data_IF_622756759544
#
_entry.id   IF_622756759544
#
_cell.length_a   1.000
_cell.length_b   1.000
_cell.length_c   1.000
_cell.angle_alpha   90.00
_cell.angle_beta   90.00
_cell.angle_gamma   90.00
#
_symmetry.space_group_name_H-M   'P 1'
#
loop_
_entity.id
_entity.type
_entity.pdbx_description
1 polymer ?
#
# COMPACT_ATOMS: atom_id res chain seq x y z
N UNK A 1 49.49 64.41 37.15
CA UNK A 1 50.07 63.05 36.50
C UNK A 1 49.67 61.43 36.41
N UNK A 2 48.95 60.89 35.08
CA UNK A 2 48.72 59.67 35.52
C UNK A 2 49.81 58.49 35.22
N UNK A 3 50.11 57.48 35.60
CA UNK A 3 50.38 56.01 35.12
C UNK A 3 49.23 55.53 34.45
N UNK A 4 49.67 54.83 33.73
CA UNK A 4 49.08 54.01 32.40
C UNK A 4 48.46 52.28 32.41
N UNK A 5 47.51 52.75 31.61
CA UNK A 5 46.94 51.23 30.66
C UNK A 5 47.27 50.20 30.84
N UNK A 6 46.39 49.48 31.44
CA UNK A 6 46.36 47.76 31.35
C UNK A 6 46.30 47.02 30.39
N UNK A 7 47.37 46.21 29.60
CA UNK A 7 46.65 45.65 27.94
C UNK A 7 46.73 44.30 27.96
N UNK A 8 45.56 43.82 27.60
CA UNK A 8 45.59 42.27 27.97
C UNK A 8 45.17 41.70 26.54
N UNK A 9 46.41 41.13 26.13
CA UNK A 9 46.73 40.64 25.21
C UNK A 9 46.50 39.04 25.30
N UNK A 10 45.39 38.26 24.34
CA UNK A 10 45.57 37.33 23.78
C UNK A 10 45.50 35.42 25.14
N UNK A 11 44.66 35.32 25.25
CA UNK A 11 44.36 33.80 24.42
C UNK A 11 42.66 33.26 23.75
N UNK A 12 43.52 33.12 22.69
CA UNK A 12 42.42 31.93 21.76
C UNK A 12 42.63 31.36 21.90
N UNK A 13 41.43 30.71 22.64
CA UNK A 13 41.41 29.26 22.42
C UNK A 13 41.70 28.73 20.87
N UNK A 14 42.53 27.50 20.72
CA UNK A 14 43.01 26.75 19.49
C UNK A 14 41.83 25.48 20.23
N UNK A 15 40.94 25.57 19.11
CA UNK A 15 39.67 24.37 19.04
C UNK A 15 40.64 23.35 18.08
N UNK A 16 40.91 22.22 18.72
CA UNK A 16 41.57 21.39 17.89
C UNK A 16 40.80 20.86 16.92
N UNK A 17 41.08 20.50 15.49
CA UNK A 17 40.45 20.19 14.15
C UNK A 17 39.57 18.69 14.27
N UNK A 18 40.25 18.29 15.28
CA UNK A 18 39.41 16.83 15.98
C UNK A 18 38.39 17.15 16.21
N UNK A 19 37.99 17.73 17.36
CA UNK A 19 36.85 18.15 17.98
C UNK A 19 35.82 19.11 16.94
N UNK A 20 36.09 19.66 16.11
CA UNK A 20 35.55 20.29 15.22
C UNK A 20 35.09 19.24 14.02
N UNK A 21 35.70 17.98 13.95
CA UNK A 21 35.12 17.12 13.07
C UNK A 21 34.44 16.03 13.74
N UNK A 22 34.55 15.78 15.39
CA UNK A 22 34.09 14.84 15.73
C UNK A 22 32.65 15.56 15.78
N UNK A 23 32.19 16.81 16.35
CA UNK A 23 30.74 17.48 16.38
C UNK A 23 30.22 17.58 14.69
N UNK A 24 31.06 17.53 13.64
CA UNK A 24 30.52 17.60 12.78
C UNK A 24 29.72 16.02 11.97
N UNK A 25 30.68 15.51 12.59
CA UNK A 25 30.34 13.89 12.85
C UNK A 25 29.13 13.50 13.65
N UNK A 26 28.77 14.19 14.73
CA UNK A 26 27.97 14.07 15.78
C UNK A 26 26.24 14.68 15.14
N UNK A 27 27.01 15.84 14.51
CA UNK A 27 25.57 16.47 13.86
C UNK A 27 25.60 16.14 12.25
N UNK A 28 26.13 15.16 11.62
CA UNK A 28 25.81 14.83 10.59
C UNK A 28 25.48 13.16 10.73
N UNK A 29 25.37 12.82 12.00
CA UNK A 29 24.75 11.61 12.31
C UNK A 29 23.51 11.69 13.28
N UNK A 30 23.42 13.14 13.55
CA UNK A 30 21.67 13.83 13.84
C UNK A 30 21.36 14.11 12.31
N UNK A 31 21.78 14.68 11.50
CA UNK A 31 21.03 14.83 10.59
C UNK A 31 20.54 13.61 9.19
N UNK A 32 21.15 12.04 9.73
CA UNK A 32 21.17 11.49 8.99
C UNK A 32 20.25 10.24 9.92
N UNK A 33 19.86 10.92 11.43
CA UNK A 33 18.94 10.55 12.51
C UNK A 33 17.32 10.55 12.02
N UNK A 34 16.90 9.67 11.54
CA UNK A 34 15.41 9.99 11.37
C UNK A 34 14.26 10.73 12.06
N UNK A 35 14.44 12.26 12.06
CA UNK A 35 13.24 12.67 12.54
C UNK A 35 11.96 11.97 11.91
N UNK A 36 11.89 11.50 12.70
CA UNK A 36 10.42 10.80 12.38
C UNK A 36 10.05 9.61 13.20
N UNK A 37 10.69 9.24 13.83
CA UNK A 37 9.90 7.48 14.97
C UNK A 37 9.17 7.43 15.97
N UNK A 38 8.98 9.18 16.49
CA UNK A 38 7.26 9.65 16.88
C UNK A 38 6.23 10.11 15.82
N UNK A 39 6.67 9.05 14.68
CA UNK A 39 5.32 9.22 13.67
C UNK A 39 3.99 8.67 14.41
N UNK A 40 3.28 9.88 14.54
CA UNK A 40 1.38 9.55 15.09
C UNK A 40 1.08 8.38 15.83
N UNK A 41 1.39 7.93 16.28
CA UNK A 41 1.21 6.70 17.45
C UNK A 41 -0.52 6.49 17.23
N UNK A 42 -0.97 5.41 16.29
CA UNK A 42 -2.46 5.62 15.78
C UNK A 42 -3.23 5.51 17.13
N UNK A 43 -2.86 4.35 18.60
CA UNK A 43 -3.05 4.26 19.38
C UNK A 43 -3.64 5.45 20.17
N UNK A 44 -3.47 6.44 19.85
CA UNK A 44 -4.18 8.03 19.90
C UNK A 44 -5.16 8.28 19.63
N UNK A 45 -5.54 7.94 17.95
CA UNK A 45 -6.55 8.29 17.35
C UNK A 45 -7.66 7.31 17.44
N UNK A 46 -7.52 5.99 17.66
CA UNK A 46 -8.66 4.94 17.61
C UNK A 46 -8.47 3.88 18.90
N UNK A 47 -7.45 3.94 19.88
CA UNK A 47 -7.47 3.61 20.97
C UNK A 47 -6.58 2.75 20.75
N UNK A 48 -6.09 2.05 22.22
CA UNK A 48 -5.02 1.12 22.15
C UNK A 48 -6.00 -0.54 22.38
N UNK A 49 -5.92 -0.66 20.69
CA UNK A 49 -6.49 -2.06 20.28
C UNK A 49 -5.76 -3.49 19.32
N UNK A 50 -6.09 -4.52 20.10
CA UNK A 50 -5.56 -5.20 19.81
C UNK A 50 -5.10 -6.21 18.05
N UNK A 51 -6.16 -5.17 17.51
CA UNK A 51 -5.53 -5.09 15.84
C UNK A 51 -4.92 -4.24 15.62
N UNK A 52 -4.88 -3.01 16.02
CA UNK A 52 -3.69 -1.95 15.80
C UNK A 52 -2.31 -2.03 16.13
N UNK A 53 -2.58 -2.85 17.44
CA UNK A 53 -1.11 -3.19 18.16
C UNK A 53 -0.36 -4.00 17.08
N UNK A 54 -0.97 -5.23 16.40
CA UNK A 54 -0.78 -6.34 15.38
C UNK A 54 -0.26 -5.59 14.15
N UNK A 55 -0.78 -4.56 13.57
CA UNK A 55 -0.42 -3.86 12.99
C UNK A 55 0.66 -3.18 12.98
N UNK A 56 1.13 -2.46 13.67
CA UNK A 56 2.20 -1.59 14.60
C UNK A 56 3.43 -2.99 14.80
N UNK A 57 2.98 -3.69 15.22
CA UNK A 57 4.39 -4.88 15.55
C UNK A 57 4.02 -5.79 14.12
N UNK A 58 3.85 -5.60 13.18
CA UNK A 58 3.91 -5.92 11.77
C UNK A 58 4.89 -5.35 11.32
N UNK A 59 5.51 -4.22 11.11
CA UNK A 59 6.23 -3.03 11.07
C UNK A 59 7.32 -2.95 12.23
N UNK A 60 7.71 -3.30 12.92
CA UNK A 60 8.37 -3.44 13.90
C UNK A 60 8.98 -5.17 13.96
N UNK A 61 8.59 -6.26 13.28
CA UNK A 61 9.27 -7.39 13.20
C UNK A 61 10.65 -6.92 11.95
N UNK A 62 11.53 -7.33 12.44
CA UNK A 62 13.06 -7.36 11.99
C UNK A 62 13.12 -8.03 10.56
N UNK A 63 13.05 -7.53 9.38
CA UNK A 63 13.21 -7.81 7.69
C UNK A 63 13.64 -8.97 8.00
N UNK A 64 14.76 -9.73 8.42
CA UNK A 64 15.28 -10.46 8.36
C UNK A 64 14.22 -12.25 8.58
N UNK A 65 13.46 -11.93 9.60
CA UNK A 65 12.38 -12.65 9.76
C UNK A 65 11.58 -13.02 8.34
N UNK A 66 11.19 -12.08 7.59
CA UNK A 66 10.48 -11.60 6.47
C UNK A 66 11.28 -12.47 5.12
N UNK A 67 12.52 -11.92 5.37
CA UNK A 67 13.17 -12.67 4.69
C UNK A 67 13.44 -14.15 4.79
N UNK A 68 13.61 -14.79 6.27
CA UNK A 68 13.89 -16.06 6.60
C UNK A 68 12.79 -16.99 6.17
N UNK A 69 11.70 -16.41 6.42
CA UNK A 69 10.03 -16.96 5.56
C UNK A 69 9.96 -17.11 4.46
N UNK A 70 10.46 -16.16 3.50
CA UNK A 70 10.85 -16.35 2.26
C UNK A 70 11.66 -17.67 1.62
N UNK A 71 12.74 -18.26 2.51
CA UNK A 71 13.83 -18.38 2.04
C UNK A 71 13.36 -20.11 2.32
N UNK A 72 12.28 -20.40 3.54
CA UNK A 72 11.82 -21.55 3.94
C UNK A 72 10.96 -22.36 3.09
N UNK A 73 9.74 -21.13 2.51
CA UNK A 73 8.70 -21.58 1.38
C UNK A 73 9.35 -21.37 0.46
N UNK A 74 10.20 -20.72 -0.02
CA UNK A 74 10.88 -21.51 -1.38
C UNK A 74 11.85 -22.45 -1.48
N UNK A 75 12.62 -23.27 -0.25
CA UNK A 75 13.02 -24.14 -0.27
C UNK A 75 11.89 -25.58 -0.05
N UNK A 76 11.03 -25.07 0.92
CA UNK A 76 9.58 -26.11 0.44
C UNK A 76 9.20 -26.47 -0.84
N UNK A 77 9.19 -25.37 -1.58
CA UNK A 77 8.62 -25.62 -3.18
C UNK A 77 10.04 -26.15 -3.98
N UNK A 78 11.06 -26.00 -3.73
CA UNK A 78 12.45 -26.68 -4.09
C UNK A 78 11.97 -28.45 -4.07
N UNK A 79 11.95 -28.43 -3.08
CA UNK A 79 11.44 -29.82 -2.44
C UNK A 79 10.38 -30.63 -2.99
N UNK A 80 9.13 -29.86 -3.19
CA UNK A 80 8.29 -30.73 -3.64
C UNK A 80 8.16 -30.60 -5.29
N UNK A 81 8.87 -29.50 -5.80
CA UNK A 81 9.83 -29.70 -7.43
C UNK A 81 10.69 -30.88 -8.02
N UNK A 82 11.48 -31.00 -7.18
CA UNK A 82 12.37 -32.32 -7.20
C UNK A 82 11.92 -33.87 -6.57
N UNK A 83 10.93 -33.67 -6.23
CA UNK A 83 10.15 -35.03 -6.04
C UNK A 83 9.61 -35.92 -7.20
N UNK A 84 8.65 -35.06 -7.87
CA UNK A 84 8.24 -35.61 -9.45
C UNK A 84 9.17 -35.63 -10.29
N UNK A 85 10.28 -35.21 -10.23
CA UNK A 85 11.65 -35.16 -11.53
C UNK A 85 11.79 -36.21 -11.24
N UNK A 86 12.90 -36.18 -10.04
CA UNK A 86 13.26 -37.96 -9.57
C UNK A 86 12.84 -39.02 -9.91
N UNK A 87 11.63 -39.24 -9.97
CA UNK A 87 10.72 -40.07 -10.22
C UNK A 87 10.61 -40.36 -11.98
N UNK A 88 10.76 -39.87 -12.96
CA UNK A 88 11.00 -39.30 -13.80
C UNK A 88 12.21 -40.33 -14.57
N UNK A 89 13.02 -39.58 -13.77
CA UNK A 89 14.51 -40.35 -14.52
C UNK A 89 14.96 -41.64 -13.81
N UNK A 90 14.12 -42.47 -13.03
CA UNK A 90 14.05 -43.57 -12.38
C UNK A 90 13.58 -44.66 -13.76
N UNK A 91 12.58 -44.32 -14.32
CA UNK A 91 11.38 -45.24 -14.56
C UNK A 91 11.99 -45.59 -15.85
N UNK A 92 12.83 -44.38 -16.89
CA UNK A 92 13.55 -44.87 -17.90
C UNK A 92 14.91 -45.49 -17.85
N UNK A 93 15.37 -46.19 -16.55
CA UNK A 93 16.25 -47.49 -16.00
C UNK A 93 15.61 -49.00 -15.98
N UNK A 94 14.27 -49.00 -15.96
CA UNK A 94 14.11 -50.54 -15.36
C UNK A 94 12.96 -51.06 -16.46
N UNK A 95 13.15 -52.87 -16.87
CA UNK A 95 13.00 -53.41 -17.49
C UNK A 95 12.01 -54.43 -16.71
N UNK A 96 11.07 -55.00 -17.25
CA UNK A 96 9.82 -55.52 -16.57
C UNK A 96 9.45 -56.32 -15.83
N UNK A 97 8.44 -56.50 -14.86
CA UNK A 97 7.88 -57.65 -13.94
C UNK A 97 8.23 -58.90 -13.36
N UNK A 98 8.34 -59.15 -12.14
CA UNK A 98 7.45 -60.41 -11.35
C UNK A 98 7.92 -60.60 -9.96
N UNK A 99 7.24 -61.15 -9.03
CA UNK A 99 7.16 -61.16 -7.77
C UNK A 99 7.60 -60.58 -7.03
N UNK A 100 6.10 -60.29 -6.37
CA UNK A 100 5.39 -59.22 -5.39
C UNK A 100 5.95 -59.14 -4.10
N UNK A 101 6.22 -60.63 -3.23
CA UNK A 101 6.18 -60.69 -2.27
C UNK A 101 7.86 -60.02 -2.04
N UNK A 102 8.81 -60.45 -2.75
CA UNK A 102 10.53 -59.82 -1.86
C UNK A 102 10.19 -58.03 -2.13
N UNK A 103 9.15 -57.79 -3.13
CA UNK A 103 9.15 -56.40 -3.45
C UNK A 103 9.29 -55.46 -2.15
N UNK A 104 8.62 -55.78 -1.72
CA UNK A 104 9.14 -54.25 0.00
C UNK A 104 10.02 -54.34 0.42
N UNK A 105 11.00 -55.09 0.53
CA UNK A 105 12.24 -55.36 1.16
C UNK A 105 13.38 -54.84 -0.02
N UNK A 106 13.05 -55.34 -1.25
CA UNK A 106 14.18 -54.82 -2.36
C UNK A 106 13.78 -53.23 -2.85
N UNK A 107 12.33 -52.80 -2.49
CA UNK A 107 12.27 -51.50 -2.66
C UNK A 107 13.08 -50.55 -1.92
N UNK A 108 13.05 -50.84 -0.87
CA UNK A 108 13.28 -49.96 0.66
C UNK A 108 15.13 -50.30 0.32
N UNK A 109 16.10 -51.42 0.15
CA UNK A 109 16.96 -51.23 -0.78
C UNK A 109 17.86 -50.55 -1.63
N UNK A 110 16.26 -50.35 -2.44
CA UNK A 110 16.97 -49.21 -3.66
C UNK A 110 17.02 -48.19 -3.54
N UNK A 111 15.82 -47.10 -2.52
CA UNK A 111 15.26 -46.39 -1.82
C UNK A 111 16.66 -45.49 -1.42
N UNK A 112 17.38 -46.37 -0.30
CA UNK A 112 18.72 -45.96 0.36
C UNK A 112 19.77 -45.40 -0.45
N UNK A 113 19.81 -45.70 -1.73
CA UNK A 113 21.09 -45.53 -2.93
C UNK A 113 20.53 -44.08 -3.94
N UNK A 114 19.82 -43.55 -3.98
CA UNK A 114 18.93 -42.28 -4.16
C UNK A 114 19.62 -41.03 -3.65
N UNK A 115 20.84 -40.71 -4.20
CA UNK A 115 21.17 -39.03 -3.41
C UNK A 115 19.92 -37.84 -3.71
N UNK A 116 19.19 -37.67 -4.87
CA UNK A 116 18.10 -36.98 -5.22
C UNK A 116 17.10 -36.87 -4.53
N UNK A 117 16.33 -38.09 -4.20
CA UNK A 117 15.67 -38.23 -3.18
C UNK A 117 15.87 -38.02 -1.27
N UNK A 118 16.98 -38.42 -1.22
CA UNK A 118 17.37 -37.68 0.26
C UNK A 118 16.92 -36.35 0.47
N UNK A 119 18.17 -35.61 -0.23
CA UNK A 119 18.04 -34.33 -0.91
C UNK A 119 16.56 -33.51 -0.73
N UNK A 120 15.48 -34.07 -1.62
CA UNK A 120 14.52 -33.44 -1.89
C UNK A 120 13.55 -33.92 -0.08
N UNK A 121 13.85 -35.13 0.48
CA UNK A 121 13.23 -34.76 1.62
C UNK A 121 13.76 -33.87 2.61
N UNK A 122 14.57 -33.71 2.64
CA UNK A 122 15.41 -32.54 3.64
C UNK A 122 15.50 -31.29 3.54
N UNK A 123 15.27 -31.25 2.11
CA UNK A 123 14.81 -29.59 1.99
C UNK A 123 12.93 -29.38 2.57
N UNK A 124 12.09 -30.00 1.89
CA UNK A 124 10.93 -30.39 2.99
C UNK A 124 10.66 -30.66 3.92
N UNK A 125 11.88 -30.93 4.80
CA UNK A 125 12.22 -30.99 6.18
C UNK A 125 12.43 -29.58 6.64
N UNK A 126 13.35 -29.16 5.85
CA UNK A 126 13.80 -27.65 6.93
C UNK A 126 12.82 -26.87 6.12
N UNK A 127 12.23 -27.03 5.46
CA UNK A 127 11.22 -25.93 4.73
C UNK A 127 9.94 -25.55 6.09
N UNK A 128 9.20 -27.03 6.26
CA UNK A 128 8.17 -26.75 7.08
C UNK A 128 9.03 -26.76 8.38
N UNK A 129 10.06 -27.04 8.88
CA UNK A 129 10.61 -27.02 10.24
C UNK A 129 10.90 -25.63 10.50
N UNK A 130 11.49 -24.41 9.42
CA UNK A 130 11.62 -23.41 9.70
C UNK A 130 10.64 -22.55 9.26
N UNK A 131 9.18 -23.27 8.84
CA UNK A 131 7.97 -22.32 8.55
C UNK A 131 7.51 -22.57 9.97
N UNK A 132 7.81 -24.11 10.63
CA UNK A 132 6.43 -24.25 11.87
C UNK A 132 7.38 -23.08 13.29
N UNK A 133 8.37 -23.30 12.79
CA UNK A 133 9.52 -22.00 14.05
C UNK A 133 8.96 -20.73 14.16
N UNK A 134 8.99 -20.35 12.59
CA UNK A 134 8.51 -19.05 12.49
C UNK A 134 6.87 -18.76 12.50
N UNK A 135 6.34 -19.46 12.42
CA UNK A 135 4.94 -19.59 12.79
C UNK A 135 4.73 -19.66 14.46
N UNK A 136 5.63 -20.16 15.47
CA UNK A 136 5.50 -20.25 16.43
C UNK A 136 6.09 -19.30 17.39
N UNK A 137 7.12 -18.59 17.32
CA UNK A 137 7.66 -17.48 17.47
C UNK A 137 7.00 -15.85 16.94
N UNK A 138 5.94 -15.96 15.79
CA UNK A 138 5.05 -14.81 15.78
C UNK A 138 3.66 -14.91 16.06
N UNK A 139 3.16 -16.53 16.82
CA UNK A 139 1.71 -16.64 16.56
C UNK A 139 0.93 -15.73 17.22
N UNK A 140 1.25 -14.58 17.89
CA UNK A 140 0.25 -13.56 18.26
C UNK A 140 -0.30 -12.93 16.78
N UNK A 141 0.70 -12.32 16.18
CA UNK A 141 0.63 -11.11 14.96
C UNK A 141 -0.14 -12.40 13.18
N UNK A 142 -1.43 -12.30 13.95
CA UNK A 142 -1.92 -13.08 12.73
C UNK A 142 -1.91 -12.41 11.56
N UNK A 143 -1.73 -11.37 10.96
CA UNK A 143 -1.86 -10.49 9.85
C UNK A 143 -0.27 -11.05 9.01
N UNK A 144 0.81 -11.34 9.87
CA UNK A 144 2.42 -11.29 9.94
C UNK A 144 2.37 -13.02 9.42
N UNK A 145 1.63 -13.73 10.05
CA UNK A 145 1.66 -14.81 9.90
C UNK A 145 1.06 -15.94 8.21
N UNK A 146 -0.14 -14.88 8.01
CA UNK A 146 -1.24 -15.02 6.65
C UNK A 146 -0.52 -15.06 5.74
N UNK A 147 -0.29 -13.57 5.91
CA UNK A 147 1.20 -12.49 4.28
C UNK A 147 2.37 -13.47 4.10
N UNK A 148 2.50 -14.18 5.30
CA UNK A 148 4.49 -14.52 5.06
C UNK A 148 4.26 -16.17 5.04
N UNK A 149 3.75 -16.84 5.85
CA UNK A 149 3.54 -18.33 6.14
C UNK A 149 2.32 -18.98 5.21
N UNK A 150 1.41 -18.78 5.60
CA UNK A 150 0.07 -19.59 5.25
C UNK A 150 0.06 -19.18 3.66
N UNK A 151 0.21 -17.87 3.15
CA UNK A 151 -0.36 -17.52 1.92
C UNK A 151 1.08 -18.29 0.66
N UNK A 152 2.29 -17.94 0.93
CA UNK A 152 2.94 -18.12 0.04
C UNK A 152 2.98 -19.86 0.55
N UNK A 153 2.99 -20.40 1.81
CA UNK A 153 3.03 -22.29 1.70
C UNK A 153 2.30 -22.83 0.97
N UNK A 154 0.67 -22.23 1.02
CA UNK A 154 -0.33 -23.14 0.18
C UNK A 154 -0.49 -22.65 -1.10
N UNK A 155 0.00 -21.70 -1.44
CA UNK A 155 0.30 -21.35 -2.70
C UNK A 155 1.49 -21.93 -3.53
N UNK A 156 2.67 -22.40 -2.64
CA UNK A 156 3.75 -23.87 -3.02
C UNK A 156 3.07 -24.89 -2.93
N UNK A 157 2.43 -25.21 -2.15
CA UNK A 157 1.35 -26.89 -2.03
C UNK A 157 0.94 -27.11 -3.39
N UNK A 158 -0.13 -25.95 -3.87
CA UNK A 158 -0.75 -26.23 -5.22
C UNK A 158 0.11 -26.58 -5.83
N UNK A 159 1.49 -25.58 -6.60
CA UNK A 159 2.31 -25.34 -7.09
C UNK A 159 2.80 -27.01 -6.94
N UNK A 160 3.51 -27.57 -6.18
CA UNK A 160 3.76 -28.59 -5.72
C UNK A 160 2.77 -30.36 -6.70
N UNK A 161 1.47 -30.09 -6.05
CA UNK A 161 0.52 -30.67 -6.53
C UNK A 161 0.29 -30.90 -7.68
N UNK A 162 -0.17 -29.42 -8.33
CA UNK A 162 -0.13 -29.27 -9.96
C UNK A 162 1.33 -30.08 -10.55
N UNK A 163 2.54 -29.57 -10.41
CA UNK A 163 3.79 -30.54 -10.95
C UNK A 163 3.54 -31.92 -10.59
N UNK A 164 3.29 -32.47 -9.70
CA UNK A 164 2.97 -33.89 -9.52
C UNK A 164 2.04 -34.46 -10.31
N UNK A 165 0.43 -33.95 -10.28
CA UNK A 165 -0.21 -34.27 -11.52
C UNK A 165 0.29 -33.78 -13.21
N UNK A 166 0.84 -33.27 -13.07
CA UNK A 166 1.34 -32.85 -14.75
C UNK A 166 2.39 -33.65 -15.21
N UNK A 167 3.24 -34.24 -14.52
CA UNK A 167 4.39 -35.23 -14.28
C UNK A 167 3.49 -36.92 -14.07
N UNK A 168 2.51 -36.87 -13.54
CA UNK A 168 1.34 -38.56 -14.15
C UNK A 168 1.43 -38.18 -15.48
N UNK A 169 0.24 -37.66 -15.75
CA UNK A 169 -0.61 -37.72 -17.23
C UNK A 169 0.84 -37.26 -18.41
N UNK A 170 1.77 -36.31 -18.05
CA UNK A 170 2.54 -36.33 -19.43
C UNK A 170 4.03 -37.11 -19.73
N UNK A 171 4.19 -37.55 -18.18
CA UNK A 171 5.55 -37.98 -18.74
C UNK A 171 5.29 -39.98 -18.24
N UNK A 172 4.20 -40.10 -17.54
CA UNK A 172 4.02 -41.45 -17.32
C UNK A 172 2.60 -42.37 -18.11
N UNK A 173 2.09 -41.02 -19.02
CA UNK A 173 0.64 -41.81 -19.60
C UNK A 173 -0.27 -41.97 -18.90
N UNK A 174 -0.43 -41.34 -17.72
CA UNK A 174 -1.35 -41.85 -16.56
C UNK A 174 -1.15 -42.80 -15.79
N UNK A 175 -0.02 -43.77 -15.80
CA UNK A 175 0.23 -44.80 -14.83
C UNK A 175 0.57 -43.94 -13.01
N UNK A 176 -0.24 -44.44 -12.38
CA UNK A 176 0.12 -44.26 -10.78
C UNK A 176 1.09 -45.23 -10.15
N UNK A 177 1.71 -44.99 -10.12
CA UNK A 177 3.19 -45.59 -9.42
C UNK A 177 2.85 -45.98 -7.54
N UNK A 178 3.62 -46.09 -7.23
CA UNK A 178 3.72 -46.40 -5.74
C UNK A 178 4.37 -44.99 -4.85
N UNK A 179 5.23 -44.44 -5.53
CA UNK A 179 5.91 -43.20 -5.07
C UNK A 179 5.22 -41.82 -5.51
N UNK A 180 4.50 -42.02 -7.17
CA UNK A 180 3.47 -40.72 -7.15
C UNK A 180 2.24 -40.98 -6.53
N UNK A 181 1.06 -42.20 -6.43
CA UNK A 181 1.09 -42.05 -4.98
C UNK A 181 1.00 -41.47 -3.87
N UNK A 182 1.76 -41.95 -2.88
CA UNK A 182 2.56 -41.32 -2.21
C UNK A 182 2.81 -39.61 -1.91
N UNK A 183 3.38 -39.15 -3.01
CA UNK A 183 3.80 -37.62 -3.26
C UNK A 183 2.80 -37.24 -3.27
N UNK A 184 1.53 -37.62 -3.81
CA UNK A 184 0.45 -37.13 -4.56
C UNK A 184 -0.27 -37.18 -3.25
N UNK A 185 -0.23 -38.01 -2.45
CA UNK A 185 -1.43 -38.33 -0.89
C UNK A 185 -0.43 -36.68 0.19
N UNK A 186 0.88 -37.22 0.07
CA UNK A 186 1.82 -35.66 0.85
C UNK A 186 1.45 -34.54 0.51
N UNK A 187 1.72 -34.23 -0.53
CA UNK A 187 1.40 -32.36 -1.06
C UNK A 187 -0.04 -32.17 -1.34
N UNK A 188 -0.69 -33.52 -1.26
CA UNK A 188 -2.56 -33.47 -1.54
C UNK A 188 -2.62 -32.86 0.05
N UNK A 189 -2.37 -33.56 1.09
CA UNK A 189 -2.52 -33.52 2.69
C UNK A 189 -2.37 -32.16 3.11
N UNK A 190 -0.86 -31.62 2.57
CA UNK A 190 -0.30 -30.41 3.39
C UNK A 190 -0.93 -28.96 2.34
N UNK A 191 -1.50 -29.37 1.23
CA UNK A 191 -2.57 -28.24 0.65
C UNK A 191 -3.45 -28.17 1.53
N UNK A 192 -4.26 -29.16 1.89
CA UNK A 192 -5.64 -29.35 2.45
C UNK A 192 -5.94 -28.78 3.82
N UNK A 193 -4.33 -28.87 4.66
CA UNK A 193 -4.01 -28.64 5.85
C UNK A 193 -3.45 -26.91 6.02
N UNK A 194 -3.27 -26.94 4.83
CA UNK A 194 -2.55 -25.55 4.89
C UNK A 194 -4.17 -24.31 4.15
N UNK A 195 -4.71 -24.94 3.69
CA UNK A 195 -6.36 -24.11 2.99
C UNK A 195 -6.88 -24.18 4.50
N UNK A 196 -7.16 -25.05 5.22
CA UNK A 196 -7.82 -25.48 6.67
C UNK A 196 -7.32 -24.13 7.33
N UNK A 197 -5.74 -24.16 7.50
CA UNK A 197 -5.54 -22.90 8.41
C UNK A 197 -5.56 -21.63 7.60
N UNK A 198 -5.09 -21.71 6.36
CA UNK A 198 -6.01 -19.97 5.78
C UNK A 198 -7.43 -19.59 5.92
N UNK A 199 -8.46 -20.34 5.78
CA UNK A 199 -9.84 -20.31 6.23
C UNK A 199 -9.79 -19.70 7.68
N UNK A 200 -8.82 -20.47 8.66
CA UNK A 200 -10.02 -20.76 9.83
C UNK A 200 -8.87 -19.26 10.56
N UNK A 201 -7.41 -18.76 9.95
CA UNK A 201 -6.75 -17.29 10.33
C UNK A 201 -7.36 -16.04 9.64
N UNK A 202 -8.09 -16.31 8.37
CA UNK A 202 -8.71 -15.13 7.58
C UNK A 202 -10.10 -14.90 7.75
N UNK A 203 -10.98 -16.04 7.69
CA UNK A 203 -12.27 -16.10 8.69
C UNK A 203 -12.87 -15.84 10.04
N UNK A 204 -11.73 -16.44 10.57
CA UNK A 204 -12.32 -16.34 11.71
C UNK A 204 -11.72 -15.75 12.73
N UNK A 205 -10.53 -16.19 12.89
CA UNK A 205 -9.57 -15.67 13.85
C UNK A 205 -9.42 -13.30 13.44
N UNK A 206 -8.93 -13.21 12.37
CA UNK A 206 -8.58 -12.30 12.31
C UNK A 206 -9.96 -11.25 12.16
N UNK A 207 -11.73 -11.91 11.54
CA UNK A 207 -12.69 -11.39 11.32
C UNK A 207 -13.16 -10.83 12.80
N UNK A 208 -12.63 -12.33 13.82
CA UNK A 208 -13.23 -11.65 14.86
C UNK A 208 -12.32 -10.54 16.14
N UNK A 209 -11.51 -10.21 15.64
CA UNK A 209 -9.87 -9.24 15.94
C UNK A 209 -10.99 -7.97 15.28
N UNK A 210 -11.27 -8.07 13.92
CA UNK A 210 -11.79 -6.55 13.12
C UNK A 210 -12.77 -6.12 13.79
N UNK A 211 -13.88 -7.76 14.25
CA UNK A 211 -15.01 -7.50 14.67
C UNK A 211 -15.18 -6.77 16.25
N UNK A 212 -14.04 -6.92 17.24
CA UNK A 212 -13.78 -6.56 18.39
C UNK A 212 -13.21 -4.88 18.22
N UNK A 213 -12.47 -4.28 16.82
CA UNK A 213 -11.76 -3.72 16.90
C UNK A 213 -12.89 -2.64 16.73
N UNK A 214 -13.82 -2.70 15.48
CA UNK A 214 -15.12 -2.04 15.23
C UNK A 214 -16.18 -1.89 16.23
N UNK A 215 -16.02 -2.54 16.91
CA UNK A 215 -17.32 -2.67 18.37
C UNK A 215 -16.40 -1.77 19.63
N UNK A 216 -15.26 -1.84 19.67
CA UNK A 216 -14.55 -0.41 20.80
C UNK A 216 -14.46 0.83 19.69
N UNK A 217 -14.11 0.74 18.54
CA UNK A 217 -13.95 2.15 18.11
C UNK A 217 -15.64 2.82 18.29
N UNK A 218 -16.59 1.84 18.01
CA UNK A 218 -17.64 2.61 18.08
C UNK A 218 -18.22 2.85 19.34
N UNK A 219 -17.91 2.08 20.74
CA UNK A 219 -18.13 2.72 22.28
C UNK A 219 -17.33 4.04 22.21
N UNK A 220 -15.94 4.12 21.59
CA UNK A 220 -15.12 5.63 21.87
C UNK A 220 -16.03 6.81 21.28
N UNK A 221 -16.43 6.27 20.02
CA UNK A 221 -17.19 7.34 19.43
C UNK A 221 -18.06 7.66 19.91
N UNK A 222 -18.65 7.08 20.38
CA UNK A 222 -20.32 7.17 21.55
C UNK A 222 -19.79 8.17 22.33
N UNK A 223 -19.02 6.98 23.46
CA UNK A 223 -18.75 8.23 24.77
C UNK A 223 -18.15 9.59 24.66
N UNK A 224 -17.31 10.01 23.37
CA UNK A 224 -16.68 11.23 22.77
C UNK A 224 -18.15 12.05 22.35
N UNK A 225 -19.32 11.85 21.60
CA UNK A 225 -20.15 12.24 21.22
C UNK A 225 -21.60 12.45 22.17
N UNK A 226 -21.46 11.80 23.27
CA UNK A 226 -22.06 12.00 24.55
C UNK A 226 -21.62 12.93 25.32
N UNK A 227 -20.10 12.95 25.58
CA UNK A 227 -19.16 13.82 26.28
C UNK A 227 -19.30 15.53 25.85
N UNK A 228 -19.82 15.39 24.32
CA UNK A 228 -20.08 16.57 23.91
C UNK A 228 -20.70 17.11 23.20
N UNK A 229 -22.26 16.38 23.64
CA UNK A 229 -23.61 17.21 23.69
C UNK A 229 -23.62 17.72 24.51
N UNK A 230 -23.02 17.36 26.29
CA UNK A 230 -23.31 18.32 27.45
C UNK A 230 -23.01 19.87 27.29
N UNK A 231 -22.19 20.52 26.17
CA UNK A 231 -21.73 21.87 26.41
C UNK A 231 -22.80 22.87 25.36
N UNK A 232 -24.12 22.60 24.36
CA UNK A 232 -24.52 22.71 23.50
C UNK A 232 -25.97 23.32 24.00
N UNK A 233 -26.52 24.16 24.86
CA UNK A 233 -27.42 24.37 25.72
C UNK A 233 -27.71 26.02 25.95
N UNK A 234 -27.74 26.69 24.88
CA UNK A 234 -28.28 28.27 24.98
C UNK A 234 -28.69 29.01 23.49
N UNK A 235 -29.40 29.51 23.97
CA UNK A 235 -30.33 30.72 23.06
C UNK A 235 -30.56 30.40 21.58
N UNK A 236 -32.19 30.06 21.65
CA UNK A 236 -33.12 30.44 20.39
C UNK A 236 -33.05 32.34 20.40
N UNK A 237 -33.30 32.79 19.14
CA UNK A 237 -34.32 32.36 17.97
C UNK A 237 -34.00 33.38 16.32
N UNK A 238 -34.41 33.70 15.31
CA UNK A 238 -35.34 33.78 15.03
C UNK A 238 -35.63 33.28 13.09
N UNK A 239 -37.13 33.44 12.89
CA UNK A 239 -37.54 33.27 11.79
C UNK A 239 -36.99 34.04 10.53
N UNK A 240 -36.97 33.69 9.05
CA UNK A 240 -37.33 33.92 8.02
C UNK A 240 -37.48 33.01 7.06
N UNK A 241 -38.66 33.17 5.89
CA UNK A 241 -38.22 32.54 4.95
C UNK A 241 -37.07 32.48 4.01
N UNK A 242 -36.43 31.35 3.33
CA UNK A 242 -35.51 30.66 2.25
C UNK A 242 -35.94 29.22 1.59
N UNK A 243 -35.76 29.77 0.40
CA UNK A 243 -35.67 27.86 -0.69
C UNK A 243 -35.01 27.42 -0.17
N UNK A 244 -35.72 25.76 -0.07
CA UNK A 244 -34.75 24.57 0.29
C UNK A 244 -33.20 25.15 -0.78
N UNK A 245 -32.27 25.09 0.05
CA UNK A 245 -30.90 25.04 -0.09
C UNK A 245 -30.65 24.12 1.18
N UNK A 246 -30.75 22.59 0.22
CA UNK A 246 -29.79 21.36 1.01
C UNK A 246 -28.55 21.98 1.95
N UNK A 247 -28.69 22.09 3.41
CA UNK A 247 -27.87 22.52 4.09
C UNK A 247 -26.61 21.35 3.77
N UNK A 248 -25.98 22.24 2.98
CA UNK A 248 -24.13 21.56 2.77
C UNK A 248 -23.74 21.62 3.92
N UNK A 249 -23.59 20.54 4.56
CA UNK A 249 -23.18 19.86 5.33
C UNK A 249 -21.16 20.10 5.94
N UNK A 250 -21.19 21.41 6.55
CA UNK A 250 -20.16 22.01 6.74
C UNK A 250 -19.44 20.70 8.04
N UNK A 251 -18.25 20.09 7.13
CA UNK A 251 -17.61 19.00 8.29
C UNK A 251 -15.92 19.58 9.26
N UNK A 252 -16.06 19.76 10.70
CA UNK A 252 -14.57 20.05 10.86
C UNK A 252 -13.46 19.04 10.55
N UNK A 253 -12.34 19.26 9.99
CA UNK A 253 -11.30 18.32 9.62
C UNK A 253 -9.90 19.52 10.23
N UNK A 254 -8.84 18.15 10.27
CA UNK A 254 -7.67 18.88 10.85
C UNK A 254 -6.70 18.53 9.30
N UNK A 255 -6.84 19.25 8.87
CA UNK A 255 -5.68 19.35 7.31
C UNK A 255 -4.32 19.59 7.60
N UNK A 256 -3.78 18.54 6.48
CA UNK A 256 -1.99 18.54 6.87
C UNK A 256 -1.50 18.86 5.55
N UNK A 257 -0.68 19.25 5.34
CA UNK A 257 0.51 19.76 3.92
C UNK A 257 0.83 18.22 3.36
N UNK A 258 0.62 17.89 1.87
CA UNK A 258 1.18 16.79 1.12
C UNK A 258 1.98 17.31 0.46
N UNK A 259 3.25 17.22 0.50
CA UNK A 259 4.07 17.05 -0.53
C UNK A 259 4.19 16.93 -1.81
N UNK A 260 3.67 15.73 -2.05
CA UNK A 260 4.25 14.66 -3.24
C UNK A 260 2.94 14.59 -3.99
N UNK A 261 2.98 14.53 -5.13
CA UNK A 261 1.57 14.49 -6.23
C UNK A 261 1.20 13.00 -6.43
N UNK A 262 0.05 12.56 -5.62
CA UNK A 262 -0.25 11.14 -6.29
C UNK A 262 -2.09 10.64 -6.29
N UNK A 263 -2.38 9.59 -6.92
CA UNK A 263 -3.62 9.54 -7.13
C UNK A 263 -3.76 7.81 -7.59
N UNK A 264 -4.55 7.59 -6.17
CA UNK A 264 -5.40 6.59 -6.29
C UNK A 264 -6.18 5.79 -7.12
N UNK A 265 -7.07 7.16 -8.16
CA UNK A 265 -7.61 6.57 -9.34
C UNK A 265 -7.07 6.69 -10.36
N UNK A 266 -6.10 6.91 -10.57
CA UNK A 266 -5.06 7.14 -11.63
C UNK A 266 -5.35 8.45 -12.44
N UNK A 267 -5.54 9.88 -11.73
CA UNK A 267 -5.22 11.38 -12.67
C UNK A 267 -4.41 11.48 -13.20
N UNK A 268 -4.17 12.32 -13.85
CA UNK A 268 -2.73 12.48 -14.71
C UNK A 268 -2.71 14.29 -13.99
N UNK A 269 -1.25 14.39 -13.18
CA UNK A 269 -1.15 15.50 -12.68
C UNK A 269 -0.86 16.30 -13.58
N UNK A 270 -0.17 15.77 -14.98
CA UNK A 270 0.32 17.08 -16.00
C UNK A 270 -1.39 17.49 -17.11
N UNK A 271 -2.45 16.96 -16.30
CA UNK A 271 -3.82 17.50 -17.33
C UNK A 271 -4.34 18.05 -15.62
N UNK A 272 -3.94 17.84 -14.43
CA UNK A 272 -4.59 19.54 -13.83
C UNK A 272 -3.58 20.25 -12.64
N UNK A 273 -4.27 21.64 -11.85
CA UNK A 273 -3.46 21.56 -11.01
C UNK A 273 -3.49 20.91 -9.98
N UNK A 274 -2.02 20.36 -9.54
CA UNK A 274 -1.55 19.81 -8.55
C UNK A 274 -1.80 20.46 -7.45
N UNK A 275 -1.26 21.94 -7.36
CA UNK A 275 -1.65 22.48 -6.20
C UNK A 275 -2.69 22.69 -5.57
N UNK A 276 -3.87 22.20 -6.32
CA UNK A 276 -5.19 22.15 -5.48
C UNK A 276 -6.18 20.61 -5.68
N UNK A 277 -5.42 19.83 -4.89
CA UNK A 277 -5.77 18.72 -4.30
C UNK A 277 -5.73 17.88 -3.48
N UNK A 278 -6.80 17.09 -2.78
CA UNK A 278 -7.10 16.96 -1.45
C UNK A 278 -6.74 14.88 -1.70
N UNK A 279 -6.30 14.50 -0.69
CA UNK A 279 -6.01 13.54 -0.23
C UNK A 279 -6.43 12.80 0.97
N UNK A 280 -7.93 12.23 1.21
CA UNK A 280 -9.12 11.61 2.28
C UNK A 280 -8.64 10.77 2.44
N UNK A 281 -9.34 10.43 4.22
CA UNK A 281 -8.76 9.01 4.75
C UNK A 281 -10.16 8.14 3.93
N UNK A 282 -10.82 8.43 3.45
CA UNK A 282 -11.97 7.75 2.16
C UNK A 282 -11.15 7.37 0.70
N UNK A 283 -11.50 6.44 -0.17
CA UNK A 283 -11.17 6.18 -1.39
C UNK A 283 -12.09 7.46 -2.26
N UNK A 284 -11.78 8.13 -3.27
CA UNK A 284 -12.10 9.00 -3.97
C UNK A 284 -13.38 8.16 -4.79
N UNK A 285 -14.98 9.09 -4.57
CA UNK A 285 -16.27 8.29 -5.47
C UNK A 285 -16.17 8.43 -7.09
N UNK A 286 -17.61 8.12 -7.54
CA UNK A 286 -18.02 8.99 -8.86
C UNK A 286 -17.65 10.74 -9.20
N UNK A 287 -18.01 11.13 -8.44
CA UNK A 287 -18.29 12.64 -8.59
C UNK A 287 -19.41 13.87 -7.20
N UNK A 288 -19.53 12.44 -6.52
CA UNK A 288 -20.21 13.14 -5.79
C UNK A 288 -19.30 14.06 -4.59
N UNK A 289 -18.24 13.62 -4.18
CA UNK A 289 -17.36 13.99 -3.10
C UNK A 289 -16.09 14.68 -3.63
N UNK A 290 -15.87 14.30 -5.00
CA UNK A 290 -14.40 14.62 -6.02
C UNK A 290 -14.21 16.43 -5.70
N UNK A 291 -15.06 17.22 -6.11
CA UNK A 291 -15.06 18.60 -5.77
C UNK A 291 -15.41 18.66 -4.21
N UNK A 292 -14.27 19.39 -3.17
CA UNK A 292 -14.32 20.10 -1.98
C UNK A 292 -14.21 21.51 -1.96
N UNK A 293 -14.57 22.35 -1.08
CA UNK A 293 -13.89 23.48 -0.92
C UNK A 293 -13.19 23.33 0.63
N UNK A 294 -11.94 23.24 0.82
CA UNK A 294 -11.70 23.87 2.43
C UNK A 294 -11.30 25.12 2.82
N UNK A 295 -11.65 25.40 4.09
CA UNK A 295 -11.85 27.13 4.66
C UNK A 295 -10.95 27.01 6.33
N UNK A 296 -10.18 27.76 6.37
CA UNK A 296 -9.26 27.81 7.38
C UNK A 296 -9.58 29.99 7.15
N UNK A 297 -9.70 30.23 9.24
CA UNK A 297 -10.39 31.58 9.63
C UNK A 297 -11.10 32.09 7.55
N UNK A 298 -10.41 32.91 7.43
CA UNK A 298 -11.00 34.13 6.38
C UNK A 298 -10.94 33.67 4.91
N UNK A 299 -9.91 32.34 4.92
CA UNK A 299 -9.39 32.11 3.44
C UNK A 299 -10.10 30.67 2.95
N UNK A 300 -10.12 30.26 1.87
CA UNK A 300 -11.02 28.90 1.40
C UNK A 300 -9.86 28.75 0.15
N UNK A 301 -10.18 27.39 -0.37
CA UNK A 301 -9.28 26.91 -1.53
C UNK A 301 -10.30 25.52 -2.19
N UNK A 302 -10.67 25.63 -3.06
CA UNK A 302 -11.40 24.65 -3.90
C UNK A 302 -10.49 23.52 -4.51
N UNK A 303 -10.85 21.84 -4.03
CA UNK A 303 -9.60 20.76 -3.91
C UNK A 303 -10.29 19.91 -4.76
N UNK A 304 -9.52 19.06 -5.93
CA UNK A 304 -9.86 18.17 -6.52
C UNK A 304 -9.30 16.90 -5.61
N UNK A 305 -10.40 16.02 -4.63
CA UNK A 305 -10.26 14.63 -4.11
C UNK A 305 -10.11 13.94 -5.17
N UNK A 306 -8.85 13.23 -5.70
CA UNK A 306 -8.63 12.17 -6.56
C UNK A 306 -7.61 10.78 -5.76
N UNK A 307 -7.01 11.08 -4.64
CA UNK A 307 -6.35 10.17 -3.84
C UNK A 307 -6.86 9.86 -2.30
N UNK A 308 -6.37 8.99 -1.70
CA UNK A 308 -7.01 8.82 -0.27
C UNK A 308 -5.65 8.68 0.34
N UNK A 309 -5.06 9.27 1.44
CA UNK A 309 -4.23 9.24 2.31
C UNK A 309 -4.39 7.81 3.41
N UNK A 310 -3.63 7.34 4.14
CA UNK A 310 -3.50 6.47 5.04
C UNK A 310 -4.59 6.46 6.15
N UNK A 311 -5.52 7.50 5.94
CA UNK A 311 -6.50 7.75 7.73
C UNK A 311 -6.48 9.13 7.85
N UNK A 312 -5.60 10.20 7.03
CA UNK A 312 -5.53 11.66 7.52
C UNK A 312 -5.90 12.81 6.76
N UNK A 313 -6.07 13.66 7.15
CA UNK A 313 -7.21 14.94 5.81
C UNK A 313 -5.64 15.71 5.27
N UNK A 314 -5.16 14.92 4.02
CA UNK A 314 -3.88 15.88 3.55
C UNK A 314 -4.45 16.38 2.09
N UNK A 315 -3.93 17.80 1.85
CA UNK A 315 -4.46 18.60 0.78
C UNK A 315 -2.76 19.16 0.27
N UNK A 316 -2.72 19.39 -1.11
CA UNK A 316 -1.21 19.76 -1.59
C UNK A 316 -0.54 20.71 -0.80
N UNK A 317 0.18 20.75 -0.61
CA UNK A 317 1.13 21.67 0.75
C UNK A 317 0.80 23.08 0.07
N UNK A 318 0.75 23.63 -1.46
CA UNK A 318 0.70 25.10 -1.54
C UNK A 318 -0.84 25.67 -1.19
N UNK A 319 -2.17 24.67 -1.19
CA UNK A 319 -3.10 24.97 -0.83
C UNK A 319 -2.77 24.88 0.51
N UNK A 320 -2.39 24.33 1.73
CA UNK A 320 -2.07 24.41 2.20
C UNK A 320 -1.81 25.55 3.41
N UNK A 321 -0.57 25.96 2.64
CA UNK A 321 0.21 27.17 2.48
C UNK A 321 -0.69 28.63 2.32
N UNK A 322 -1.02 28.43 1.22
CA UNK A 322 -2.28 29.57 1.25
C UNK A 322 -3.39 29.75 2.24
N UNK A 323 -3.90 28.72 2.85
CA UNK A 323 -4.91 28.40 3.44
C UNK A 323 -4.40 29.02 5.08
N UNK A 324 -3.14 28.72 5.62
CA UNK A 324 -2.33 28.87 6.92
C UNK A 324 -1.52 31.19 6.36
N UNK A 325 -1.04 31.02 5.98
CA UNK A 325 -0.09 32.37 6.13
C UNK A 325 -1.28 33.24 4.26
N UNK A 326 -1.70 32.74 3.66
CA UNK A 326 -2.14 33.91 2.70
C UNK A 326 -1.76 33.42 0.71
N UNK A 327 -0.78 32.91 1.56
CA UNK A 327 0.53 32.99 -0.39
C UNK A 327 0.73 32.07 -0.62
N UNK A 328 1.53 31.26 -1.47
CA UNK A 328 1.36 30.22 -2.06
C UNK A 328 3.30 29.87 -1.78
N UNK A 329 3.12 28.27 -1.17
CA UNK A 329 4.57 27.49 -0.24
C UNK A 329 5.64 28.00 -1.55
N UNK A 330 5.86 28.40 -3.06
CA UNK A 330 6.77 29.06 -3.47
C UNK A 330 6.91 30.20 -3.10
N UNK A 331 6.43 31.01 -2.58
CA UNK A 331 6.79 32.70 -2.26
C UNK A 331 7.14 32.67 -0.87
N UNK A 332 6.35 32.28 0.22
CA UNK A 332 5.96 32.07 1.29
C UNK A 332 6.43 31.14 1.95
N UNK A 333 7.38 30.03 1.89
CA UNK A 333 6.88 28.45 2.50
C UNK A 333 7.07 28.53 3.84
N UNK A 334 6.07 27.85 4.98
CA UNK A 334 5.70 27.83 6.09
C UNK A 334 5.83 26.48 6.40
N UNK A 335 6.29 26.03 8.04
CA UNK A 335 6.82 24.63 8.43
C UNK A 335 5.30 24.84 9.23
N UNK A 336 4.80 23.46 9.62
CA UNK A 336 3.57 23.10 10.97
C UNK A 336 3.10 21.98 10.43
N UNK A 337 1.56 21.64 10.85
CA UNK A 337 1.24 20.65 10.75
C UNK A 337 -0.65 20.88 10.41
N UNK A 338 -1.28 19.97 11.35
CA UNK A 338 -2.60 20.08 11.39
C UNK A 338 -3.39 21.11 11.47
N UNK A 339 -4.12 21.65 10.47
CA UNK A 339 -4.54 23.05 10.59
C UNK A 339 -6.65 22.71 10.83
N UNK A 340 -6.57 23.11 11.65
CA UNK A 340 -8.62 22.88 12.24
C UNK A 340 -9.24 24.12 11.27
N UNK A 341 -9.70 23.53 10.00
CA UNK A 341 -10.50 23.92 9.05
C UNK A 341 -11.91 23.06 8.89
N UNK A 342 -12.70 24.12 7.92
CA UNK A 342 -14.24 23.13 7.91
C UNK A 342 -14.13 22.88 6.65
N UNK A 343 -14.31 21.60 5.58
CA UNK A 343 -14.36 21.43 4.16
C UNK A 343 -16.04 21.26 4.04
N UNK A 344 -16.58 21.78 3.25
CA UNK A 344 -17.78 21.58 2.24
C UNK A 344 -17.58 20.94 1.12
N UNK A 345 -18.48 19.63 0.50
CA UNK A 345 -18.70 19.40 -0.81
C UNK A 345 -19.47 20.01 -1.81
N UNK A 346 -18.61 20.23 -2.81
CA UNK A 346 -19.22 21.19 -3.61
C UNK A 346 -19.52 20.72 -5.24
N UNK A 347 -20.55 20.87 -6.17
CA UNK A 347 -20.72 20.42 -7.21
C UNK A 347 -19.44 20.45 -8.32
N UNK A 348 -19.15 19.74 -9.35
CA UNK A 348 -18.15 19.66 -9.94
C UNK A 348 -17.59 20.41 -10.86
N UNK A 349 -18.40 21.79 -11.58
CA UNK A 349 -18.42 23.08 -11.96
C UNK A 349 -17.62 23.66 -10.95
N UNK A 350 -18.21 23.81 -9.44
CA UNK A 350 -16.67 24.96 -8.90
C UNK A 350 -15.22 24.22 -8.69
N UNK A 351 -15.32 23.40 -9.37
CA UNK A 351 -13.77 22.61 -9.39
C UNK A 351 -12.73 22.47 -11.17
N UNK A 352 -13.91 22.86 -12.34
CA UNK A 352 -13.50 22.87 -13.32
C UNK A 352 -12.40 23.25 -13.48
N UNK A 353 -12.10 24.61 -13.13
CA UNK A 353 -10.91 25.50 -13.78
C UNK A 353 -9.89 24.70 -12.98
N UNK A 354 -9.82 23.51 -11.78
CA UNK A 354 -8.59 22.52 -11.76
C UNK A 354 -8.35 21.59 -13.06
N UNK A 355 -9.33 21.20 -13.51
CA UNK A 355 -8.95 20.42 -15.10
C UNK A 355 -8.69 21.00 -16.18
N UNK A 356 -7.51 20.76 -16.49
CA UNK A 356 -6.18 21.36 -17.41
C UNK A 356 -6.37 20.69 -18.77
N UNK A 357 -7.08 19.76 -18.36
CA UNK A 357 -7.18 18.58 -19.84
C UNK A 357 -7.52 18.93 -20.81
N UNK A 358 -7.49 18.70 -22.07
CA UNK A 358 -7.28 19.28 -23.32
C UNK A 358 -8.98 19.25 -23.97
N UNK A 359 -9.57 18.18 -23.38
CA UNK A 359 -10.91 17.97 -23.01
C UNK A 359 -11.68 18.34 -22.53
N UNK A 360 -11.49 18.96 -21.22
CA UNK A 360 -11.96 19.45 -19.65
C UNK A 360 -12.81 18.48 -18.99
N UNK A 361 -12.61 17.39 -19.24
CA UNK A 361 -12.61 15.78 -18.64
C UNK A 361 -11.64 15.61 -17.88
N UNK A 362 -12.43 14.81 -16.67
CA UNK A 362 -11.14 14.34 -15.77
C UNK A 362 -10.21 13.07 -16.49
N UNK A 363 -8.91 13.78 -16.71
CA UNK A 363 -7.72 13.00 -17.12
C UNK A 363 -7.61 12.02 -16.36
N UNK A 364 -8.00 10.78 -16.71
CA UNK A 364 -7.34 8.86 -16.31
C UNK A 364 -6.40 8.90 -17.28
N UNK A 365 -5.33 7.75 -16.68
CA UNK A 365 -4.88 6.79 -17.31
C UNK A 365 -5.39 5.71 -17.76
N UNK A 366 -5.31 5.78 -18.82
CA UNK A 366 -5.74 4.73 -19.70
C UNK A 366 -5.31 3.22 -19.60
N UNK A 367 -3.98 2.97 -18.64
CA UNK A 367 -3.58 1.27 -18.40
C UNK A 367 -4.15 1.31 -17.04
N UNK A 368 -3.81 2.47 -15.94
CA UNK A 368 -4.30 2.19 -14.57
C UNK A 368 -5.45 2.42 -14.20
N UNK A 369 -6.33 3.42 -14.57
CA UNK A 369 -7.26 3.87 -14.08
C UNK A 369 -8.69 2.87 -13.99
N UNK A 370 -8.63 1.59 -14.85
CA UNK A 370 -10.04 0.80 -15.63
C UNK A 370 -10.57 0.36 -14.33
N UNK A 371 -10.32 -0.35 -13.39
CA UNK A 371 -11.50 -0.33 -12.12
C UNK A 371 -12.01 0.89 -11.55
N UNK A 372 -11.42 2.26 -11.16
CA UNK A 372 -12.21 2.93 -10.88
C UNK A 372 -13.52 3.56 -12.24
N UNK A 373 -12.91 3.52 -13.66
CA UNK A 373 -13.70 3.68 -14.90
C UNK A 373 -14.94 3.03 -14.88
N UNK A 374 -14.49 1.62 -14.56
CA UNK A 374 -15.86 0.87 -14.70
C UNK A 374 -16.32 1.03 -13.46
N UNK A 375 -16.25 0.98 -12.11
CA UNK A 375 -16.94 1.36 -11.21
C UNK A 375 -17.69 2.63 -11.50
N UNK A 376 -17.45 3.68 -11.95
CA UNK A 376 -17.97 4.80 -11.86
C UNK A 376 -19.15 4.74 -13.65
N UNK A 377 -19.18 3.95 -14.47
CA UNK A 377 -19.37 3.53 -15.96
C UNK A 377 -20.99 2.32 -15.02
N UNK A 378 -20.59 1.87 -14.07
CA UNK A 378 -21.81 0.95 -13.33
C UNK A 378 -23.13 1.48 -12.81
N UNK A 379 -22.77 3.29 -12.81
CA UNK A 379 -23.69 3.92 -11.52
C UNK A 379 -24.43 5.09 -12.88
N UNK A 380 -25.75 4.74 -12.40
CA UNK A 380 -26.48 5.76 -13.59
C UNK A 380 -26.49 7.12 -13.71
N UNK A 381 -25.77 7.65 -12.15
CA UNK A 381 -25.94 9.38 -12.17
C UNK A 381 -24.52 9.55 -11.60
N UNK A 382 -23.67 8.53 -12.22
CA UNK A 382 -21.88 9.08 -11.99
C UNK A 382 -21.41 10.51 -13.10
N UNK A 383 -20.95 11.28 -12.34
CA UNK A 383 -20.33 12.87 -12.93
C UNK A 383 -19.58 12.05 -14.07
N UNK A 384 -18.29 11.07 -13.16
CA UNK A 384 -17.25 10.64 -13.95
C UNK A 384 -17.54 9.92 -15.22
N UNK A 385 -18.49 9.28 -15.01
CA UNK A 385 -19.35 8.33 -15.92
C UNK A 385 -19.10 8.96 -17.38
N UNK A 386 -19.82 10.46 -17.35
CA UNK A 386 -20.07 10.96 -18.44
C UNK A 386 -19.00 12.63 -18.88
N UNK A 387 -17.89 12.23 -17.33
CA UNK A 387 -16.80 13.07 -17.53
C UNK A 387 -15.47 13.32 -17.30
N UNK A 388 -14.84 12.04 -17.59
CA UNK A 388 -13.63 11.28 -17.44
C UNK A 388 -13.14 11.52 -19.61
N UNK A 389 -12.15 11.45 -19.86
CA UNK A 389 -10.98 11.26 -20.85
C UNK A 389 -9.68 10.56 -19.95
N UNK A 390 -9.43 9.70 -21.37
CA UNK A 390 -8.63 8.21 -21.34
C UNK A 390 -7.50 8.31 -21.89
N UNK A 391 -6.55 8.68 -21.35
CA UNK A 391 -4.98 8.90 -22.06
C UNK A 391 -4.09 8.40 -22.31
N UNK A 392 -3.31 7.75 -22.83
CA UNK A 392 -2.20 6.34 -22.90
C UNK A 392 -0.64 6.97 -21.84
N UNK A 393 -0.52 7.48 -20.73
CA UNK A 393 0.30 8.04 -19.72
C UNK A 393 0.15 7.11 -18.83
N UNK A 394 0.84 6.07 -18.66
CA UNK A 394 0.85 5.34 -18.08
C UNK A 394 0.93 5.73 -16.35
N UNK A 395 1.93 6.36 -15.82
CA UNK A 395 2.18 7.83 -14.49
C UNK A 395 1.41 8.18 -13.98
N UNK A 396 0.78 8.45 -12.78
CA UNK A 396 -0.27 9.48 -12.57
C UNK A 396 0.38 11.00 -12.57
N UNK A 397 1.92 11.11 -12.03
CA UNK A 397 3.21 12.05 -12.27
C UNK A 397 3.06 12.33 -13.62
N UNK A 398 3.26 11.73 -14.44
CA UNK A 398 3.36 11.33 -15.93
C UNK A 398 4.33 11.71 -16.72
N UNK A 399 5.45 10.86 -15.46
CA UNK A 399 7.04 10.12 -15.78
C UNK A 399 6.70 9.58 -17.25
N UNK A 400 6.39 8.35 -17.73
CA UNK A 400 5.72 7.68 -18.58
C UNK A 400 4.86 7.39 -19.13
N UNK A 401 5.02 7.63 -20.77
CA UNK A 401 3.97 7.18 -21.67
C UNK A 401 3.87 7.81 -22.86
N UNK A 402 2.76 8.01 -23.74
CA UNK A 402 2.30 9.01 -24.80
C UNK A 402 1.50 10.13 -24.65
N UNK A 403 1.40 10.97 -24.99
CA UNK A 403 0.24 11.98 -24.87
C UNK A 403 -0.92 12.12 -26.50
N UNK A 404 -1.37 11.14 -25.71
CA UNK A 404 -2.65 10.40 -26.58
C UNK A 404 -3.83 10.24 -26.26
N UNK A 405 -5.09 10.52 -26.65
CA UNK A 405 -6.39 10.46 -26.37
C UNK A 405 -6.81 8.85 -26.34
N UNK A 406 -6.99 7.80 -26.27
CA UNK A 406 -7.72 6.05 -25.72
C UNK A 406 -8.97 6.55 -25.61
N UNK A 407 -9.86 5.55 -26.41
CA UNK A 407 -11.36 5.38 -26.95
C UNK A 407 -11.63 4.19 -25.89
N UNK A 408 -12.76 4.02 -25.10
CA UNK A 408 -13.05 2.85 -24.46
C UNK A 408 -14.18 2.42 -25.07
N UNK A 409 -14.36 0.87 -25.14
CA UNK A 409 -15.98 0.33 -25.80
C UNK A 409 -16.09 -0.94 -25.48
N UNK A 410 -16.53 -0.24 -23.81
CA UNK A 410 -16.92 -1.81 -23.16
C UNK A 410 -18.02 -2.92 -23.47
N UNK A 411 -18.73 -2.50 -24.94
CA UNK A 411 -19.15 -3.60 -26.31
C UNK A 411 -17.73 -4.31 -26.45
N UNK A 412 -17.05 -4.10 -26.81
CA UNK A 412 -15.99 -4.35 -27.62
C UNK A 412 -14.75 -5.15 -26.35
N UNK A 413 -14.60 -4.38 -25.68
CA UNK A 413 -13.06 -4.44 -24.53
C UNK A 413 -13.31 -4.18 -23.87
N UNK A 414 -12.91 -4.70 -22.25
CA UNK A 414 -12.55 -3.77 -20.71
C UNK A 414 -10.75 -3.13 -20.91
N UNK A 415 -10.35 -2.93 -21.74
CA UNK A 415 -9.36 -2.64 -22.29
C UNK A 415 -9.66 -1.59 -22.98
N UNK A 416 -9.28 0.27 -22.83
CA UNK A 416 -9.36 1.40 -24.00
C UNK A 416 -8.53 0.70 -25.04
N UNK A 417 -8.93 1.40 -26.38
CA UNK A 417 -7.87 1.11 -27.67
C UNK A 417 -7.10 3.01 -27.55
N UNK A 418 -5.86 2.70 -27.57
CA UNK A 418 -5.29 4.35 -28.35
C UNK A 418 -4.23 3.83 -29.11
N UNK A 419 -3.59 5.10 -29.92
CA UNK A 419 -3.22 5.17 -31.11
C UNK A 419 -1.77 3.88 -31.07
N UNK A 420 -0.97 4.05 -29.82
CA UNK A 420 -0.22 3.59 -30.04
C UNK A 420 0.08 2.63 -28.91
N UNK A 421 0.33 1.23 -28.32
CA UNK A 421 0.36 0.28 -27.49
C UNK A 421 -0.02 1.17 -26.00
N UNK A 422 -1.32 0.11 -25.37
CA UNK A 422 -1.47 0.85 -24.42
C UNK A 422 -0.23 0.59 -22.82
N UNK A 423 0.15 1.70 -22.44
CA UNK A 423 0.81 1.25 -20.99
C UNK A 423 2.24 1.33 -21.26
N UNK A 424 2.64 1.95 -22.86
CA UNK A 424 3.71 2.01 -23.10
C UNK A 424 4.92 2.57 -21.68
N UNK A 425 5.61 2.35 -21.19
CA UNK A 425 6.79 2.52 -20.15
C UNK A 425 7.82 3.45 -21.21
N UNK A 426 7.90 3.84 -21.86
CA UNK A 426 8.93 5.01 -22.56
C UNK A 426 8.82 6.74 -21.95
N UNK A 427 10.29 7.20 -21.12
CA UNK A 427 10.11 8.11 -20.54
C UNK A 427 9.75 9.43 -20.85
N UNK A 428 8.29 9.96 -20.51
CA UNK A 428 7.32 11.71 -21.05
C UNK A 428 8.30 12.73 -20.03
N UNK A 429 8.93 13.37 -20.94
CA UNK A 429 10.02 14.21 -20.57
C UNK A 429 9.08 16.24 -21.03
N UNK A 430 8.30 15.74 -22.13
CA UNK A 430 7.57 17.24 -22.60
C UNK A 430 6.37 18.01 -21.30
N UNK A 431 5.60 16.75 -20.50
CA UNK A 431 4.60 17.33 -19.48
C UNK A 431 5.31 16.93 -18.25
N UNK A 432 6.11 17.73 -17.78
CA UNK A 432 6.47 17.30 -16.11
C UNK A 432 5.57 18.25 -14.97
N UNK A 433 5.25 16.85 -13.74
CA UNK A 433 5.06 17.03 -12.83
C UNK A 433 5.80 17.89 -11.98
N UNK A 434 5.79 18.76 -10.80
CA UNK A 434 6.72 19.79 -9.99
C UNK A 434 5.16 19.08 -8.65
N UNK A 435 6.49 18.64 -7.22
CA UNK A 435 6.15 19.35 -6.34
C UNK A 435 6.66 20.33 -5.91
N UNK A 436 6.13 20.61 -4.53
CA UNK A 436 6.60 21.74 -3.94
C UNK A 436 7.40 21.02 -2.56
N UNK A 437 8.57 21.55 -2.50
CA UNK A 437 9.68 20.89 -1.74
C UNK A 437 8.97 21.77 -0.05
N UNK A 438 8.72 20.75 0.80
CA UNK A 438 8.38 20.96 2.02
C UNK A 438 9.36 21.93 2.66
N UNK A 439 8.88 23.43 2.81
CA UNK A 439 9.73 24.35 3.84
C UNK A 439 10.33 25.43 3.40
N UNK A 440 10.65 25.07 1.82
CA UNK A 440 11.64 25.32 1.12
C UNK A 440 11.14 26.36 -0.19
N UNK A 441 9.97 25.85 -0.24
CA UNK A 441 9.14 26.35 -1.87
C UNK A 441 9.83 26.16 -3.08
N UNK A 442 10.74 25.48 -2.94
CA UNK A 442 11.59 24.54 -4.35
C UNK A 442 10.88 23.56 -5.32
N UNK A 443 10.63 23.98 -6.67
CA UNK A 443 9.95 22.92 -7.27
C UNK A 443 10.85 22.04 -7.74
N UNK A 444 10.35 20.57 -7.21
CA UNK A 444 10.72 18.91 -7.51
C UNK A 444 10.60 18.56 -8.75
N UNK A 445 10.90 18.01 -9.41
CA UNK A 445 10.28 17.14 -10.14
C UNK A 445 9.18 15.73 -9.66
N UNK A 446 8.19 15.88 -9.72
CA UNK A 446 7.35 14.66 -9.09
C UNK A 446 7.84 13.33 -10.26
N UNK A 447 8.02 11.93 -9.30
CA UNK A 447 8.41 10.88 -9.83
C UNK A 447 7.50 9.69 -10.09
#
# INVERSE_FOLDING_TARGET
MPPPIHNQRQRRNAISGNDELVRLREEMFRLDAPHGEDARDPRHEYGETSYINMLLQLDNIPQIYSILASFFTWILLAGYIVLPATFTSLQSSRIPTSEISKAGKLILKTYQNLPLLWIAAILCAIGASGMGWLWWMWKMNYIWILNRIILPGFLHSITGLLTTIINIYTARSGDWSVTAIITASVTGFCTVFLLVQLLFYNFWLLQKIKKEHKRQIKYFIVYIGLSTAMSVVSSIVTSSLSCPISPQSESLVTVTPHQQFASSIGVLGCMIDTNRVAYWPSPPDCGDTLCIKVTYNNRSVNLLHIDHSGGAYDISYDAWNYLYVGEPATQNPQQGGGISAKYTILPMSECANIITSPDKRLPLSAANSMNYVSSCLSQSNSWTASNSGLWNIATSACTFGVKEECVLNLATSNQPVCPHQLGLQIPLRTLPVFDIEYGTGNKVLAV
#
